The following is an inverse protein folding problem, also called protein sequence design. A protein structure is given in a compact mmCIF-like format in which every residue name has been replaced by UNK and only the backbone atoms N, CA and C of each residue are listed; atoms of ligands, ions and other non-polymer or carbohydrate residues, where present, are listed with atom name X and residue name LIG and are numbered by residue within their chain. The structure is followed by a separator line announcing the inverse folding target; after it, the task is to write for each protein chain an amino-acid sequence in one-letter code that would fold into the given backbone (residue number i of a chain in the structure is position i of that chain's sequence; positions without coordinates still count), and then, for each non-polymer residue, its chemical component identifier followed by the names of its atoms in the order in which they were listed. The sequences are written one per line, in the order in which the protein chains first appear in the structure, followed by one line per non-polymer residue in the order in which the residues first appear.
data_IF_934620514597
#
_entry.id   IF_934620514597
#
_cell.length_a   1.000
_cell.length_b   1.000
_cell.length_c   1.000
_cell.angle_alpha   90.00
_cell.angle_beta   90.00
_cell.angle_gamma   90.00
#
_symmetry.space_group_name_H-M   'P 1'
#
loop_
_entity.id
_entity.type
_entity.pdbx_description
1 polymer ?
#
# COMPACT_ATOMS: atom_id res chain seq x y z
N UNK A 1 14.73 -0.39 2.04
CA UNK A 1 14.38 0.35 1.01
C UNK A 1 13.72 1.48 2.04
N UNK A 2 14.25 2.74 1.36
CA UNK A 2 13.27 3.85 2.65
C UNK A 2 11.80 3.64 2.65
N UNK A 3 11.40 3.98 3.80
CA UNK A 3 10.19 3.65 3.96
C UNK A 3 9.03 4.46 2.96
N UNK A 4 9.05 5.86 2.60
CA UNK A 4 8.95 7.23 1.66
C UNK A 4 8.92 6.28 0.29
N UNK A 5 9.40 5.50 -0.14
CA UNK A 5 9.34 4.45 -1.51
C UNK A 5 8.21 3.55 -1.24
N UNK A 6 8.52 3.03 -0.30
CA UNK A 6 6.89 1.96 0.47
C UNK A 6 5.57 2.42 0.55
N UNK A 7 5.39 4.03 0.79
CA UNK A 7 4.36 4.61 0.94
C UNK A 7 4.28 5.00 -0.41
N UNK A 8 5.13 5.89 -1.27
CA UNK A 8 5.10 6.00 -3.15
C UNK A 8 4.19 4.86 -3.88
N UNK A 9 4.49 3.84 -3.57
CA UNK A 9 4.29 2.32 -3.90
C UNK A 9 2.83 1.66 -3.40
N UNK A 10 2.72 2.27 -2.16
CA UNK A 10 1.02 2.14 -2.18
C UNK A 10 0.19 3.05 -2.60
N UNK A 11 0.78 4.00 -2.70
CA UNK A 11 -0.31 5.50 -3.14
C UNK A 11 -0.40 5.15 -5.09
N UNK A 12 0.95 4.35 -5.69
CA UNK A 12 0.55 3.93 -7.04
C UNK A 12 -0.31 3.38 -7.40
N UNK A 13 -0.35 1.98 -6.51
CA UNK A 13 -1.26 0.98 -6.56
C UNK A 13 -2.80 1.16 -6.40
N UNK A 14 -2.97 1.94 -5.65
CA UNK A 14 -4.50 2.43 -5.09
C UNK A 14 -4.75 3.58 -6.36
N UNK A 15 -4.18 4.42 -6.93
CA UNK A 15 -3.96 5.43 -7.96
C UNK A 15 -4.41 4.30 -9.38
N UNK A 16 -3.44 3.32 -9.54
CA UNK A 16 -3.90 2.12 -10.82
C UNK A 16 -5.07 1.68 -11.01
N UNK A 17 -5.05 1.44 -9.45
CA UNK A 17 -6.83 0.11 -8.74
C UNK A 17 -7.77 0.57 -9.02
N UNK A 18 -7.97 2.00 -8.64
CA UNK A 18 -8.67 3.07 -8.94
C UNK A 18 -9.13 3.32 -10.36
N UNK A 19 -7.87 3.81 -10.97
CA UNK A 19 -7.71 3.97 -12.67
C UNK A 19 -8.66 2.78 -13.43
N UNK A 20 -8.05 1.80 -13.03
CA UNK A 20 -8.26 0.28 -14.08
C UNK A 20 -10.09 -0.11 -13.61
N UNK A 21 -10.20 -0.15 -12.24
CA UNK A 21 -11.56 -0.36 -11.42
C UNK A 21 -12.77 0.48 -11.86
N UNK A 22 -11.98 1.70 -11.80
CA UNK A 22 -13.26 3.26 -11.87
C UNK A 22 -14.31 2.87 -10.61
N UNK A 23 -15.52 2.38 -10.87
CA UNK A 23 -16.95 2.60 -10.04
C UNK A 23 -17.20 1.80 -9.29
N UNK A 24 -16.45 0.42 -10.08
CA UNK A 24 -16.37 -0.66 -9.08
C UNK A 24 -15.14 -1.27 -8.01
N UNK A 25 -14.05 -0.31 -7.84
CA UNK A 25 -13.02 -0.02 -6.72
C UNK A 25 -13.96 -0.06 -5.43
N UNK A 26 -12.57 -0.89 -4.75
CA UNK A 26 -12.80 -1.44 -3.20
C UNK A 26 -11.53 -1.06 -2.80
N UNK A 27 -11.39 -1.04 -1.71
CA UNK A 27 -10.13 -0.77 -0.74
C UNK A 27 -9.61 -1.95 -0.51
N UNK A 28 -10.43 -3.38 -0.96
CA UNK A 28 -9.28 -4.62 -1.00
C UNK A 28 -8.35 -4.73 -2.32
N UNK A 29 -9.00 -3.91 -3.86
CA UNK A 29 -8.44 -4.68 -4.61
C UNK A 29 -6.69 -3.76 -5.12
N UNK A 30 -5.89 -3.25 -4.18
CA UNK A 30 -4.47 -3.04 -4.20
C UNK A 30 -3.81 -4.25 -3.61
N UNK A 31 -4.85 -5.21 -2.77
CA UNK A 31 -4.65 -5.99 -1.96
C UNK A 31 -4.26 -7.14 -2.45
N UNK A 32 -5.47 -7.34 -3.04
CA UNK A 32 -6.08 -8.58 -3.78
C UNK A 32 -5.17 -8.24 -5.90
N UNK A 33 -4.66 -7.88 -6.12
CA UNK A 33 -3.80 -7.65 -6.92
C UNK A 33 -2.65 -7.81 -6.92
N UNK A 34 -2.08 -7.08 -5.64
CA UNK A 34 -0.86 -7.64 -4.79
C UNK A 34 -0.37 -9.36 -4.63
N UNK A 35 -1.80 -9.69 -4.33
CA UNK A 35 -1.72 -11.43 -3.65
C UNK A 35 -1.98 -12.16 -5.05
N UNK A 36 -2.49 -11.34 -5.87
CA UNK A 36 -2.84 -12.51 -7.22
C UNK A 36 -1.74 -12.27 -8.33
N UNK A 37 -0.71 -11.45 -8.24
CA UNK A 37 0.90 -11.14 -8.47
C UNK A 37 1.20 -12.86 -8.94
N UNK A 38 1.44 -13.52 -10.05
CA UNK A 38 2.20 -14.89 -9.64
C UNK A 38 3.87 -14.54 -9.81
N UNK A 39 4.07 -13.36 -9.86
CA UNK A 39 5.84 -13.07 -9.87
C UNK A 39 5.69 -12.48 -8.95
N UNK A 40 6.51 -12.81 -7.84
CA UNK A 40 6.96 -12.14 -6.52
C UNK A 40 8.02 -11.24 -7.43
N UNK A 41 7.54 -10.07 -7.45
CA UNK A 41 8.31 -8.92 -7.71
C UNK A 41 9.63 -8.96 -7.09
N UNK A 42 10.98 -8.69 -7.51
CA UNK A 42 12.22 -8.90 -6.70
C UNK A 42 12.22 -7.62 -5.79
N UNK A 43 11.62 -7.78 -4.40
CA UNK A 43 12.08 -6.73 -3.79
C UNK A 43 12.10 -7.55 -2.58
N UNK A 44 13.04 -6.79 -1.47
CA UNK A 44 13.28 -7.34 -0.35
C UNK A 44 12.47 -7.76 0.84
N UNK A 45 12.53 -8.42 1.70
CA UNK A 45 11.38 -8.97 2.15
C UNK A 45 10.52 -8.29 3.40
N UNK A 46 11.27 -7.55 3.59
CA UNK A 46 11.15 -6.21 5.10
C UNK A 46 10.00 -4.73 3.83
N UNK A 47 10.55 -4.78 2.75
CA UNK A 47 9.66 -3.81 1.65
C UNK A 47 8.06 -4.25 1.77
N UNK A 48 8.51 -6.05 1.03
CA UNK A 48 7.47 -6.59 0.79
C UNK A 48 6.06 -6.87 1.94
N UNK A 49 6.94 -7.00 3.01
CA UNK A 49 6.16 -6.95 4.63
C UNK A 49 5.19 -5.85 5.10
N UNK A 50 5.75 -4.68 4.55
CA UNK A 50 5.62 -3.72 5.01
C UNK A 50 4.68 -3.07 4.24
N UNK A 51 4.69 -3.61 2.71
CA UNK A 51 3.57 -3.07 1.49
C UNK A 51 2.64 -4.09 1.95
N UNK A 52 2.36 -5.12 2.47
CA UNK A 52 1.31 -6.04 2.69
C UNK A 52 0.31 -5.61 3.71
N UNK A 53 0.90 -5.22 5.02
CA UNK A 53 0.49 -4.22 5.97
C UNK A 53 -0.40 -3.34 6.03
N UNK A 54 0.01 -2.69 5.04
CA UNK A 54 -0.50 -1.38 4.40
C UNK A 54 -1.46 -1.83 3.68
N UNK A 55 -1.46 -2.32 2.67
CA UNK A 55 -2.17 -2.77 1.99
C UNK A 55 -3.60 -3.74 2.80
N UNK A 56 -3.41 -4.67 3.62
CA UNK A 56 -4.10 -5.07 4.77
C UNK A 56 -4.76 -4.14 5.69
N UNK A 57 -3.98 -3.01 6.27
CA UNK A 57 -4.57 -1.96 6.91
C UNK A 57 -5.67 -1.29 5.97
N UNK A 58 -5.48 -1.07 4.53
CA UNK A 58 -6.17 -0.41 3.43
C UNK A 58 -7.56 -0.86 3.39
N UNK A 59 -7.40 -2.40 3.15
CA UNK A 59 -8.83 -3.46 2.98
C UNK A 59 -9.57 -3.17 4.41
N UNK A 60 -8.92 -3.03 5.48
CA UNK A 60 -9.99 -3.47 6.74
C UNK A 60 -10.38 -2.44 6.99
N UNK A 61 -9.47 -1.01 7.27
CA UNK A 61 -9.33 0.11 7.87
C UNK A 61 -10.22 1.21 6.82
N UNK A 62 -9.97 1.34 5.84
CA UNK A 62 -10.18 2.54 4.16
C UNK A 62 -8.66 2.94 4.35
N UNK A 63 -9.18 4.19 3.38
CA UNK A 63 -8.53 5.03 2.70
C UNK A 63 -8.01 6.16 4.04
N UNK A 64 -8.32 6.48 4.67
CA UNK A 64 -8.85 7.34 6.15
C UNK A 64 -7.43 7.05 6.64
N UNK A 65 -8.05 5.65 7.43
CA UNK A 65 -6.65 5.59 8.51
C UNK A 65 -5.59 5.08 7.94
N UNK A 66 -5.48 4.56 7.12
CA UNK A 66 -4.30 4.18 6.04
C UNK A 66 -3.39 5.42 5.80
N UNK A 67 -4.04 6.23 5.39
CA UNK A 67 -3.29 7.70 4.49
C UNK A 67 -3.00 8.22 6.21
N UNK A 68 -3.43 8.44 7.71
CA UNK A 68 -2.91 9.37 8.15
C UNK A 68 -1.99 8.07 9.21
N UNK A 69 -2.33 6.90 9.18
CA UNK A 69 -0.79 5.86 9.43
C UNK A 69 0.15 6.48 8.81
N UNK A 70 -0.23 6.42 7.10
CA UNK A 70 1.37 6.44 6.12
C UNK A 70 1.76 8.02 6.72
N UNK A 71 0.97 8.79 6.80
CA UNK A 71 1.16 10.34 6.67
C UNK A 71 1.93 10.31 8.52
N UNK A 72 1.51 9.76 9.52
CA UNK A 72 2.01 9.91 11.04
C UNK A 72 2.74 9.22 11.64
N UNK A 73 2.99 7.91 10.76
CA UNK A 73 3.74 6.93 11.44
C UNK A 73 4.91 6.72 10.61
N UNK A 74 5.12 6.09 9.49
CA UNK A 74 5.50 6.33 8.29
C UNK A 74 6.76 7.37 7.93
N UNK A 75 6.39 8.73 7.70
CA UNK A 75 6.63 9.86 7.29
C UNK A 75 7.67 10.22 8.47
N UNK A 76 6.95 10.38 9.45
CA UNK A 76 7.09 11.53 10.92
C UNK A 76 8.27 10.89 11.49
N UNK A 77 8.68 9.24 11.49
CA UNK A 77 9.49 8.20 11.96
C UNK A 77 11.01 8.86 11.46
N UNK A 78 11.33 9.50 10.63
CA UNK A 78 12.67 9.95 9.94
C UNK A 78 12.82 11.06 10.67
N UNK A 79 12.70 11.64 11.74
CA UNK A 79 13.02 13.36 11.99
C UNK A 79 13.32 13.00 13.60
N UNK A 80 14.56 11.49 13.93
CA UNK A 80 14.34 11.47 15.21
C UNK A 80 16.09 10.69 14.50
#
# INVERSE_FOLDING_TARGET
MPVKYVAEMLMDRIAASKVYKGKIYTDADPLLYFQSAREIPIMHENTRKLLLRLLTMLAEQGEKKTFAYVKGTLLKKKQK
#
